data_IF_955949446538
#
_entry.id   IF_955949446538
#
_cell.length_a   1.000
_cell.length_b   1.000
_cell.length_c   1.000
_cell.angle_alpha   90.00
_cell.angle_beta   90.00
_cell.angle_gamma   90.00
#
_symmetry.space_group_name_H-M   'P 1'
#
loop_
_entity.id
_entity.type
_entity.pdbx_description
1 polymer ?
#
# COMPACT_ATOMS: atom_id res chain seq x y z
N UNK A 1 0.83 -8.64 30.91
CA UNK A 1 0.40 -7.65 29.85
C UNK A 1 -0.67 -7.68 29.48
N UNK A 2 -1.74 -7.09 29.19
CA UNK A 2 -2.75 -7.78 28.55
C UNK A 2 -2.38 -7.97 27.20
N UNK A 3 -2.53 -9.65 26.88
CA UNK A 3 -2.36 -10.14 25.88
C UNK A 3 -2.69 -9.65 24.71
N UNK A 4 -3.74 -8.97 24.27
CA UNK A 4 -4.64 -8.51 23.47
C UNK A 4 -4.31 -6.71 23.06
N UNK A 5 -3.56 -6.46 23.21
CA UNK A 5 -2.87 -4.81 22.82
C UNK A 5 -2.31 -4.34 23.03
N UNK A 6 -1.85 -3.34 22.03
CA UNK A 6 -0.51 -2.76 22.19
C UNK A 6 -0.75 -1.00 23.11
N UNK A 7 0.51 -0.90 23.75
CA UNK A 7 0.69 -0.30 24.34
C UNK A 7 0.86 1.29 23.83
N UNK A 8 0.25 2.66 23.89
CA UNK A 8 0.36 3.38 23.06
C UNK A 8 1.02 4.78 23.92
N UNK A 9 0.51 4.55 25.17
CA UNK A 9 1.39 6.07 26.25
C UNK A 9 0.19 5.80 27.52
N UNK A 10 0.08 6.65 28.54
CA UNK A 10 -0.46 7.23 29.28
C UNK A 10 -1.34 8.49 29.16
N UNK A 11 -2.17 8.59 30.04
CA UNK A 11 -3.12 9.61 30.45
C UNK A 11 -3.32 9.53 31.70
N UNK A 12 -4.37 9.97 32.37
CA UNK A 12 -4.88 9.16 33.32
C UNK A 12 -4.92 7.70 34.06
N UNK A 13 -5.05 7.30 32.83
CA UNK A 13 -4.80 5.77 32.60
C UNK A 13 -3.48 5.46 31.55
N UNK A 14 -3.26 3.96 31.63
CA UNK A 14 -2.87 3.27 30.48
C UNK A 14 -3.59 3.41 29.21
N UNK A 15 -3.02 3.87 28.11
CA UNK A 15 -3.64 3.93 26.92
C UNK A 15 -3.63 2.86 25.90
N UNK A 16 -4.05 1.87 25.56
CA UNK A 16 -3.46 0.78 24.49
C UNK A 16 -4.42 1.04 23.66
N UNK A 17 -4.20 0.14 22.16
CA UNK A 17 -4.94 -0.05 21.12
C UNK A 17 -5.18 -1.30 21.70
N UNK A 18 -6.35 -2.10 21.31
CA UNK A 18 -7.15 -3.31 21.44
C UNK A 18 -6.78 -4.01 19.99
N UNK A 19 -5.93 -5.03 19.63
CA UNK A 19 -5.89 -5.91 18.86
C UNK A 19 -7.50 -6.30 18.04
N UNK A 20 -8.31 -6.55 18.57
CA UNK A 20 -9.21 -7.09 18.13
C UNK A 20 -10.25 -5.83 17.54
N UNK A 21 -10.01 -4.50 17.93
CA UNK A 21 -10.12 -2.91 17.08
C UNK A 21 -9.62 -3.27 15.95
N UNK A 22 -8.04 -3.27 16.01
CA UNK A 22 -7.39 -2.73 15.11
C UNK A 22 -6.94 -2.79 13.68
N UNK A 23 -8.27 -3.70 13.36
CA UNK A 23 -8.88 -4.01 11.85
C UNK A 23 -9.53 -3.02 11.28
N UNK A 24 -9.64 -1.99 12.05
CA UNK A 24 -10.76 -0.80 11.85
C UNK A 24 -10.15 0.65 11.74
N UNK A 25 -8.92 0.31 11.39
CA UNK A 25 -8.35 1.50 10.30
C UNK A 25 -7.59 2.39 11.49
N UNK A 26 -6.91 2.93 11.12
CA UNK A 26 -6.38 3.88 11.87
C UNK A 26 -5.81 5.57 11.26
N UNK A 27 -6.12 6.41 11.86
CA UNK A 27 -5.23 7.93 11.98
C UNK A 27 -4.58 8.28 12.80
N UNK A 28 -2.95 8.18 12.33
CA UNK A 28 -2.29 8.91 13.06
C UNK A 28 -1.58 10.35 12.62
N UNK A 29 -2.05 11.39 12.83
CA UNK A 29 -2.15 13.21 12.59
C UNK A 29 -1.10 13.62 13.60
N UNK A 30 -0.46 15.25 12.92
CA UNK A 30 0.03 15.90 13.84
C UNK A 30 1.45 16.84 12.63
N UNK A 31 1.87 17.68 13.29
CA UNK A 31 2.72 18.80 12.83
C UNK A 31 3.79 17.91 12.68
N UNK A 32 4.95 18.34 11.54
CA UNK A 32 6.33 17.80 11.58
C UNK A 32 7.17 17.62 12.92
N UNK A 33 8.08 16.24 13.61
CA UNK A 33 8.54 16.96 14.59
C UNK A 33 7.99 16.56 15.75
N UNK A 34 6.45 16.03 15.81
CA UNK A 34 5.69 16.16 16.99
C UNK A 34 5.45 14.49 17.48
N UNK A 35 6.04 13.58 16.77
CA UNK A 35 6.00 12.48 17.35
C UNK A 35 5.50 11.01 16.33
N UNK A 36 4.76 11.44 15.15
CA UNK A 36 3.95 10.76 14.61
C UNK A 36 5.01 9.35 14.53
N UNK A 37 6.21 9.47 13.51
CA UNK A 37 6.98 8.23 13.18
C UNK A 37 7.32 7.65 14.64
N UNK A 38 7.56 8.20 15.88
CA UNK A 38 7.54 7.48 17.15
C UNK A 38 6.45 6.61 17.27
N UNK A 39 5.25 7.05 16.94
CA UNK A 39 3.91 6.17 17.32
C UNK A 39 3.58 5.48 16.05
N UNK A 40 4.01 5.14 14.93
CA UNK A 40 4.29 4.86 13.91
C UNK A 40 4.88 3.12 14.05
N UNK A 41 6.24 3.44 14.88
CA UNK A 41 7.23 2.67 15.48
C UNK A 41 6.92 1.66 16.70
N UNK A 42 6.26 2.57 17.39
CA UNK A 42 5.80 1.67 18.72
C UNK A 42 4.39 1.01 18.32
N UNK A 43 3.47 1.34 16.90
CA UNK A 43 2.68 0.46 16.89
C UNK A 43 3.12 -0.82 15.84
N UNK A 44 3.57 -0.76 15.04
CA UNK A 44 4.36 -1.79 14.08
C UNK A 44 5.40 -2.41 15.04
N UNK A 45 6.06 -2.34 15.94
CA UNK A 45 7.01 -3.26 16.83
C UNK A 45 6.02 -4.25 17.56
N UNK A 46 4.69 -3.35 18.15
CA UNK A 46 3.79 -3.89 19.08
C UNK A 46 2.52 -4.92 18.04
N UNK A 47 2.56 -4.52 16.99
CA UNK A 47 1.82 -5.42 16.01
C UNK A 47 3.08 -6.71 15.73
N UNK A 48 3.80 -6.61 15.31
CA UNK A 48 4.93 -7.19 14.90
C UNK A 48 4.76 -8.43 16.14
N UNK A 49 5.32 -8.10 17.46
CA UNK A 49 5.50 -8.58 18.64
C UNK A 49 4.30 -9.92 19.10
N UNK A 50 2.91 -9.28 18.62
CA UNK A 50 1.51 -9.76 18.68
C UNK A 50 1.56 -11.11 17.49
N UNK A 51 2.50 -11.00 16.90
CA UNK A 51 2.43 -12.14 15.62
C UNK A 51 1.68 -11.50 14.42
N UNK A 52 1.63 -10.40 14.07
CA UNK A 52 0.80 -9.67 13.07
C UNK A 52 1.37 -9.06 12.09
N UNK A 53 1.78 -9.46 10.79
CA UNK A 53 2.99 -8.96 10.00
C UNK A 53 2.49 -7.42 9.58
N UNK A 54 3.93 -6.56 9.37
CA UNK A 54 3.28 -5.18 9.08
C UNK A 54 3.63 -5.02 7.92
N UNK A 55 3.18 -4.04 7.19
CA UNK A 55 3.53 -3.11 5.77
C UNK A 55 4.04 -1.81 6.22
N UNK A 56 4.97 -1.48 5.94
CA UNK A 56 4.76 -0.40 5.81
C UNK A 56 5.78 0.86 4.49
N UNK A 57 5.27 1.69 4.14
CA UNK A 57 6.07 2.67 2.98
C UNK A 57 7.17 3.28 3.84
N UNK A 58 8.15 3.58 3.95
CA UNK A 58 8.82 3.95 4.39
C UNK A 58 9.65 5.49 3.51
N UNK A 59 8.99 6.29 3.13
CA UNK A 59 9.39 7.54 2.56
C UNK A 59 10.34 8.05 2.75
N UNK A 60 10.70 8.37 3.90
CA UNK A 60 11.97 9.56 4.47
C UNK A 60 13.05 8.63 5.29
N UNK A 61 13.10 7.25 5.12
CA UNK A 61 13.77 6.08 5.62
C UNK A 61 13.95 5.93 6.84
N UNK A 62 13.05 6.64 7.43
CA UNK A 62 13.12 6.37 8.84
C UNK A 62 12.38 5.59 9.72
N UNK A 63 12.03 4.44 9.05
CA UNK A 63 11.48 3.13 9.54
C UNK A 63 12.19 2.01 9.20
N UNK A 64 13.09 2.78 8.50
CA UNK A 64 14.52 1.20 7.78
C UNK A 64 15.19 0.60 9.19
N UNK A 65 16.10 1.98 10.76
CA UNK A 65 16.36 1.26 11.37
C UNK A 65 15.66 0.47 12.78
N UNK A 66 14.28 0.17 12.41
CA UNK A 66 13.31 -1.29 13.37
C UNK A 66 14.21 -2.36 13.17
N UNK A 67 15.19 -2.52 11.96
CA UNK A 67 15.63 -3.98 12.00
C UNK A 67 17.16 -3.95 12.86
N UNK A 68 17.25 -3.40 13.51
CA UNK A 68 18.34 -3.19 14.43
C UNK A 68 17.90 -2.74 15.94
N UNK A 69 18.84 -3.74 16.52
CA UNK A 69 18.83 -3.21 18.25
C UNK A 69 19.06 -1.80 19.05
N UNK A 70 17.99 -0.98 19.58
CA UNK A 70 17.93 -0.03 20.21
C UNK A 70 18.89 0.38 20.79
N UNK A 71 20.03 1.44 20.94
CA UNK A 71 20.65 1.76 21.69
C UNK A 71 19.95 2.09 23.43
N UNK A 72 20.39 2.09 24.48
CA UNK A 72 19.90 2.49 25.64
C UNK A 72 20.33 3.93 25.78
N UNK A 73 19.12 4.73 25.81
CA UNK A 73 19.62 6.11 26.34
C UNK A 73 18.73 6.45 27.84
N UNK A 74 19.68 7.12 28.69
CA UNK A 74 19.35 7.11 30.06
C UNK A 74 17.40 8.07 29.89
N UNK A 75 17.48 9.17 29.59
CA UNK A 75 16.40 9.99 29.03
C UNK A 75 14.90 8.81 28.29
N UNK A 76 15.29 7.92 27.83
CA UNK A 76 14.26 7.02 26.93
C UNK A 76 14.06 6.13 27.71
N UNK A 77 14.70 5.56 29.00
CA UNK A 77 14.57 4.79 30.23
C UNK A 77 13.65 5.43 31.20
N UNK A 78 14.35 6.81 31.58
CA UNK A 78 13.46 7.51 32.83
C UNK A 78 11.81 7.92 31.91
N UNK A 79 12.01 8.29 30.82
CA UNK A 79 10.77 8.42 30.23
C UNK A 79 9.75 7.14 30.03
N UNK A 80 10.11 5.99 29.57
CA UNK A 80 9.47 4.71 29.36
C UNK A 80 9.02 4.27 31.06
N UNK A 81 10.27 4.37 32.42
CA UNK A 81 9.35 4.32 33.89
C UNK A 81 8.45 5.59 34.31
N UNK A 82 8.15 6.65 33.49
CA UNK A 82 7.25 7.79 34.10
C UNK A 82 5.94 7.39 33.61
N UNK A 83 6.10 7.15 32.18
CA UNK A 83 4.82 6.41 31.95
C UNK A 83 4.25 5.19 32.03
N UNK A 84 5.07 4.21 32.44
CA UNK A 84 4.53 2.61 32.52
C UNK A 84 4.68 2.12 31.77
N UNK A 85 5.79 2.54 31.47
CA UNK A 85 5.85 0.94 29.80
C UNK A 85 6.95 0.05 30.23
N UNK A 86 6.62 -0.59 31.69
CA UNK A 86 8.44 -1.29 32.13
C UNK A 86 8.80 -2.47 31.33
N UNK A 87 8.01 -2.88 29.99
CA UNK A 87 8.94 -3.83 29.35
C UNK A 87 9.23 -3.16 27.80
N UNK A 88 9.51 -2.02 28.25
CA UNK A 88 10.33 -1.13 26.98
C UNK A 88 11.77 -1.80 26.79
N UNK A 89 11.65 -2.62 25.63
CA UNK A 89 12.83 -3.07 25.41
C UNK A 89 13.51 -2.52 24.02
N UNK A 90 14.85 -3.08 23.58
CA UNK A 90 15.23 -2.74 22.81
C UNK A 90 15.93 -3.53 21.37
N UNK A 91 14.70 -4.57 21.32
CA UNK A 91 15.01 -5.88 20.13
C UNK A 91 14.56 -5.53 18.82
N UNK A 92 15.31 -5.64 17.92
CA UNK A 92 15.56 -5.99 16.65
C UNK A 92 14.01 -6.62 15.94
N UNK A 93 13.50 -5.84 15.37
CA UNK A 93 12.40 -6.39 14.44
C UNK A 93 13.00 -7.62 13.16
N UNK A 94 12.52 -8.62 13.24
CA UNK A 94 12.34 -9.20 11.52
C UNK A 94 11.82 -8.67 10.63
N UNK A 95 12.66 -8.24 9.72
CA UNK A 95 12.10 -6.90 8.68
C UNK A 95 13.03 -7.79 7.45
N UNK A 96 11.80 -7.52 6.09
CA UNK A 96 12.51 -7.33 4.89
C UNK A 96 11.88 -6.01 4.43
N UNK A 97 13.11 -5.57 3.38
CA UNK A 97 13.16 -4.37 2.95
C UNK A 97 12.85 -5.31 1.09
N UNK A 98 11.74 -4.18 0.65
CA UNK A 98 11.13 -4.09 -0.87
C UNK A 98 11.42 -2.91 -1.26
N UNK A 99 11.42 -3.28 -2.40
CA UNK A 99 11.74 -2.16 -3.20
C UNK A 99 11.02 -2.35 -4.93
N UNK A 100 10.23 -1.38 -5.45
CA UNK A 100 9.72 -1.40 -6.95
C UNK A 100 10.78 -1.35 -8.03
N UNK A 101 11.84 -0.70 -7.99
CA UNK A 101 13.62 -0.70 -8.48
C UNK A 101 14.62 -1.94 -8.62
N UNK A 102 14.21 -2.61 -7.35
CA UNK A 102 14.87 -3.91 -6.94
C UNK A 102 16.25 -3.27 -6.97
N UNK A 103 16.94 -2.41 -6.04
CA UNK A 103 17.86 -1.67 -5.57
C UNK A 103 18.28 -1.42 -4.26
N UNK A 104 17.36 -1.07 -3.81
CA UNK A 104 17.25 -1.25 -1.75
C UNK A 104 16.97 -2.47 -1.18
N UNK A 105 16.45 -3.48 -1.76
CA UNK A 105 15.62 -3.94 -1.13
C UNK A 105 15.29 -5.53 -2.46
N UNK A 106 14.25 -6.47 -1.79
CA UNK A 106 13.54 -7.55 -2.59
C UNK A 106 12.87 -7.08 -3.84
N UNK A 107 12.88 -7.21 -5.27
CA UNK A 107 12.56 -6.74 -5.87
C UNK A 107 10.80 -7.11 -6.10
N UNK A 108 9.88 -6.42 -5.93
CA UNK A 108 8.34 -6.35 -6.15
C UNK A 108 8.13 -6.19 -7.69
N UNK A 109 7.72 -7.38 -8.08
CA UNK A 109 7.14 -7.06 -9.33
C UNK A 109 5.44 -7.64 -9.04
N UNK A 110 4.59 -7.31 -10.75
CA UNK A 110 3.38 -8.16 -11.02
C UNK A 110 3.55 -8.34 -12.49
N UNK A 111 2.38 -9.19 -12.84
CA UNK A 111 2.63 -9.10 -14.28
C UNK A 111 1.33 -8.28 -14.49
N UNK A 112 1.49 -7.47 -16.40
CA UNK A 112 0.54 -6.66 -16.45
C UNK A 112 -1.11 -7.54 -16.54
N UNK A 113 -1.14 -8.46 -16.82
CA UNK A 113 -2.14 -9.63 -16.99
C UNK A 113 -2.66 -9.99 -15.64
N UNK A 114 -1.91 -9.85 -14.33
CA UNK A 114 -2.85 -9.97 -12.92
C UNK A 114 -3.64 -8.31 -12.58
N UNK A 115 -2.38 -7.05 -13.07
CA UNK A 115 -2.91 -6.35 -12.71
C UNK A 115 -4.07 -6.00 -13.63
N UNK A 116 -4.27 -6.52 -15.13
CA UNK A 116 -5.58 -6.33 -15.50
C UNK A 116 -6.19 -4.93 -16.20
N UNK A 117 -7.06 -5.06 -16.99
CA UNK A 117 -7.68 -3.66 -18.06
C UNK A 117 -8.07 -3.12 -16.95
N UNK A 118 -8.74 -3.14 -16.25
CA UNK A 118 -9.09 -2.25 -15.57
C UNK A 118 -8.51 -1.37 -14.59
N UNK A 119 -7.77 -1.75 -13.73
CA UNK A 119 -6.45 -1.65 -12.88
C UNK A 119 -5.51 -0.54 -13.99
N UNK A 120 -5.37 -1.00 -14.99
CA UNK A 120 -4.45 -0.66 -15.91
C UNK A 120 -4.92 0.82 -16.81
N UNK A 121 -6.24 0.57 -16.88
CA UNK A 121 -6.95 2.05 -17.48
C UNK A 121 -7.28 3.31 -16.48
N UNK A 122 -7.38 2.81 -15.14
CA UNK A 122 -7.69 3.46 -13.99
C UNK A 122 -6.31 4.64 -13.61
N UNK A 123 -4.92 3.39 -13.44
CA UNK A 123 -3.76 3.60 -13.41
C UNK A 123 -3.24 4.83 -14.77
N UNK A 124 -3.59 4.66 -15.75
CA UNK A 124 -3.63 5.89 -16.84
C UNK A 124 -4.12 6.93 -17.18
N UNK A 125 -5.37 6.76 -16.52
CA UNK A 125 -6.20 7.75 -16.88
C UNK A 125 -6.98 7.39 -17.97
N UNK A 126 -7.17 6.61 -18.48
CA UNK A 126 -7.72 5.94 -20.06
C UNK A 126 -9.36 6.43 -19.98
N UNK A 127 -9.83 7.02 -21.43
CA UNK A 127 -11.12 7.21 -21.36
C UNK A 127 -11.99 6.06 -21.56
N UNK A 128 -13.27 6.06 -21.12
CA UNK A 128 -14.50 4.78 -21.12
C UNK A 128 -14.02 4.11 -22.57
N UNK A 129 -13.66 4.47 -24.05
CA UNK A 129 -13.08 4.26 -24.72
C UNK A 129 -11.82 3.75 -25.16
N UNK A 130 -10.76 4.61 -24.32
CA UNK A 130 -9.64 3.54 -24.04
C UNK A 130 -9.56 2.40 -23.54
N UNK A 131 -10.01 2.49 -22.59
CA UNK A 131 -10.62 0.93 -21.71
C UNK A 131 -11.44 0.45 -21.99
N UNK A 132 -12.34 0.66 -22.87
CA UNK A 132 -12.80 -0.11 -23.54
C UNK A 132 -11.91 -1.11 -24.76
N UNK A 133 -11.40 -0.34 -25.26
CA UNK A 133 -9.86 -0.54 -26.44
C UNK A 133 -9.57 -1.90 -25.36
N UNK A 134 -8.40 -1.64 -24.46
CA UNK A 134 -7.79 -2.40 -23.16
C UNK A 134 -8.78 -3.33 -23.16
N UNK A 135 -9.85 -3.29 -22.81
CA UNK A 135 -10.46 -5.03 -22.66
C UNK A 135 -10.53 -5.75 -23.61
N UNK A 136 -10.90 -5.20 -24.72
CA UNK A 136 -10.80 -5.95 -26.03
C UNK A 136 -9.57 -6.87 -26.17
N UNK A 137 -8.36 -5.98 -25.91
CA UNK A 137 -6.97 -6.39 -25.99
C UNK A 137 -6.56 -7.85 -25.19
N UNK A 138 -7.21 -7.25 -23.97
CA UNK A 138 -7.05 -8.75 -23.04
C UNK A 138 -7.52 -9.74 -23.02
N UNK A 139 -9.01 -9.48 -24.28
CA UNK A 139 -9.91 -10.53 -24.06
C UNK A 139 -9.14 -11.85 -25.49
N UNK A 140 -8.72 -10.46 -26.22
CA UNK A 140 -7.90 -11.11 -27.26
C UNK A 140 -6.82 -12.52 -27.05
N UNK A 141 -5.65 -11.61 -26.46
CA UNK A 141 -4.94 -12.00 -25.64
C UNK A 141 -5.30 -13.37 -24.80
N UNK A 142 -6.51 -13.44 -24.24
CA UNK A 142 -6.81 -14.64 -23.60
C UNK A 142 -7.09 -15.87 -24.67
N UNK A 143 -7.94 -15.06 -25.47
CA UNK A 143 -8.50 -16.09 -26.55
C UNK A 143 -7.41 -16.85 -27.38
N UNK A 144 -6.19 -15.89 -27.26
CA UNK A 144 -5.29 -16.48 -28.64
C UNK A 144 -3.72 -17.50 -27.13
N UNK A 145 -4.48 -16.93 -26.01
CA UNK A 145 -3.56 -17.63 -25.17
C UNK A 145 -2.32 -17.08 -24.76
N UNK A 146 -2.17 -15.79 -25.55
CA UNK A 146 -0.85 -14.95 -24.99
C UNK A 146 -0.99 -14.35 -23.63
N UNK A 147 -0.13 -14.77 -22.93
CA UNK A 147 0.07 -14.34 -21.46
C UNK A 147 0.78 -12.79 -21.59
N UNK A 148 0.64 -11.45 -21.18
CA UNK A 148 0.36 -10.11 -20.84
C UNK A 148 1.94 -9.95 -19.64
N UNK A 149 3.34 -10.44 -19.72
CA UNK A 149 3.91 -10.46 -18.78
C UNK A 149 4.84 -9.10 -18.15
N UNK A 150 4.71 -8.34 -19.12
CA UNK A 150 5.44 -6.84 -18.76
C UNK A 150 4.82 -5.59 -20.13
N UNK A 151 5.00 -4.49 -20.11
CA UNK A 151 4.76 -3.34 -20.88
C UNK A 151 5.30 -3.80 -22.22
N UNK A 152 6.23 -4.31 -22.44
CA UNK A 152 6.02 -4.98 -24.06
C UNK A 152 5.72 -5.81 -24.38
N UNK A 153 5.15 -6.99 -23.57
CA UNK A 153 4.01 -7.43 -24.56
C UNK A 153 2.84 -6.81 -24.41
N UNK A 154 2.50 -5.71 -23.96
CA UNK A 154 1.48 -5.17 -23.96
C UNK A 154 1.57 -3.81 -24.85
N UNK A 155 2.38 -3.94 -25.30
CA UNK A 155 2.92 -2.33 -26.42
C UNK A 155 3.19 -3.58 -27.67
N UNK A 156 3.21 -4.76 -27.95
CA UNK A 156 3.39 -5.50 -28.73
C UNK A 156 1.77 -6.20 -29.08
N UNK A 157 1.16 -6.48 -28.19
CA UNK A 157 -0.30 -6.76 -28.61
C UNK A 157 -1.24 -5.54 -29.05
N UNK A 158 -1.03 -4.44 -28.50
CA UNK A 158 -1.56 -3.47 -28.62
C UNK A 158 -0.95 -2.49 -30.44
N UNK A 159 -0.38 -2.83 -31.09
CA UNK A 159 0.41 -2.63 -31.82
C UNK A 159 -0.42 -3.85 -33.14
N UNK A 160 -0.08 -4.93 -32.90
CA UNK A 160 -0.68 -6.51 -33.77
C UNK A 160 -2.20 -5.59 -33.65
N UNK A 161 -3.23 -5.81 -32.69
CA UNK A 161 -4.60 -5.02 -32.49
C UNK A 161 -4.71 -3.70 -33.88
N UNK A 162 -3.70 -3.01 -33.94
CA UNK A 162 -3.98 -1.90 -34.80
C UNK A 162 -3.65 -1.99 -35.83
N UNK A 163 -3.06 -3.24 -36.45
CA UNK A 163 -2.33 -3.58 -37.74
C UNK A 163 -3.59 -4.63 -38.16
N UNK A 164 -4.79 -5.43 -37.07
CA UNK A 164 -5.42 -6.31 -37.70
C UNK A 164 -6.81 -5.68 -37.58
N UNK A 165 -7.07 -4.04 -37.02
CA UNK A 165 -8.22 -3.70 -36.92
C UNK A 165 -9.53 -4.14 -37.36
N UNK A 166 -9.34 -4.51 -38.84
CA UNK A 166 -10.81 -4.99 -39.93
C UNK A 166 -11.02 -6.11 -39.52
N UNK A 167 -10.32 -6.72 -38.89
CA UNK A 167 -10.46 -8.22 -38.73
C UNK A 167 -11.57 -8.15 -37.72
N UNK A 168 -10.71 -7.68 -36.56
CA UNK A 168 -11.16 -7.44 -35.03
C UNK A 168 -12.48 -6.73 -34.91
N UNK A 169 -12.89 -5.68 -35.97
CA UNK A 169 -13.87 -4.91 -35.78
C UNK A 169 -15.10 -5.95 -35.95
N UNK A 170 -15.12 -6.65 -36.46
CA UNK A 170 -16.47 -7.71 -37.03
C UNK A 170 -17.04 -8.38 -35.73
N UNK A 171 -16.01 -8.75 -35.05
CA UNK A 171 -16.47 -9.90 -33.69
C UNK A 171 -16.32 -8.83 -32.13
N UNK A 172 -15.59 -7.42 -32.28
CA UNK A 172 -15.74 -6.91 -30.52
C UNK A 172 -15.69 -5.26 -31.19
N UNK A 173 -16.63 -4.61 -32.48
CA UNK A 173 -16.97 -3.34 -32.70
C UNK A 173 -15.39 -2.75 -32.81
N UNK A 174 -15.60 -1.64 -33.53
CA UNK A 174 -14.54 -0.66 -34.30
C UNK A 174 -13.53 0.07 -32.95
N UNK A 175 -11.72 -0.83 -33.28
CA UNK A 175 -10.87 0.05 -31.99
C UNK A 175 -10.19 0.63 -33.39
N UNK A 176 -10.05 2.07 -33.00
CA UNK A 176 -9.42 2.50 -34.48
C UNK A 176 -8.01 3.01 -33.37
N UNK A 177 -6.77 3.29 -34.78
CA UNK A 177 -5.71 3.63 -34.77
C UNK A 177 -5.53 5.13 -33.59
N UNK A 178 -6.28 5.53 -33.33
CA UNK A 178 -5.59 7.27 -33.07
C UNK A 178 -6.22 6.56 -31.15
N UNK A 179 -6.94 5.70 -30.72
CA UNK A 179 -7.38 5.25 -29.40
C UNK A 179 -5.90 4.35 -29.35
N UNK A 180 -5.76 3.67 -29.86
CA UNK A 180 -4.18 2.02 -29.65
C UNK A 180 -3.17 3.74 -28.79
N UNK A 181 -3.16 4.50 -30.22
CA UNK A 181 -1.79 5.35 -30.15
C UNK A 181 -2.24 5.92 -28.87
N UNK A 182 -3.12 6.78 -28.40
CA UNK A 182 -3.72 7.15 -26.75
C UNK A 182 -2.39 6.29 -25.93
N UNK A 183 -2.96 5.24 -25.85
CA UNK A 183 -2.91 4.46 -25.11
C UNK A 183 -1.16 3.90 -24.90
N UNK A 184 -0.68 3.64 -25.80
CA UNK A 184 0.49 3.32 -26.32
C UNK A 184 1.49 4.90 -25.58
N UNK A 185 1.23 5.99 -25.93
CA UNK A 185 1.41 7.23 -25.44
C UNK A 185 1.33 7.18 -23.54
N UNK A 186 0.68 6.81 -23.16
CA UNK A 186 -0.03 7.03 -21.78
C UNK A 186 1.43 5.32 -21.15
N UNK A 187 1.55 3.89 -22.09
CA UNK A 187 2.12 2.84 -21.42
C UNK A 187 3.69 4.19 -21.26
N UNK A 188 4.25 4.92 -22.31
CA UNK A 188 5.82 5.28 -22.53
C UNK A 188 5.79 6.10 -21.05
N UNK A 189 4.65 6.92 -20.89
CA UNK A 189 5.40 7.63 -19.23
C UNK A 189 5.27 6.73 -18.03
N UNK A 190 4.67 5.66 -17.98
CA UNK A 190 4.75 4.66 -16.76
C UNK A 190 6.50 4.20 -16.95
N UNK A 191 6.39 3.79 -18.17
CA UNK A 191 8.04 2.77 -18.95
C UNK A 191 8.92 3.87 -18.21
N UNK A 192 8.55 5.52 -18.53
CA UNK A 192 9.81 6.49 -18.17
C UNK A 192 9.71 6.51 -16.63
N UNK A 193 8.88 6.21 -15.59
CA UNK A 193 8.73 6.29 -14.41
C UNK A 193 9.16 5.23 -13.37
N UNK A 194 9.94 3.94 -14.14
CA UNK A 194 10.54 2.86 -14.38
C UNK A 194 9.72 1.73 -14.00
N UNK A 195 8.07 1.58 -14.55
CA UNK A 195 7.26 0.74 -14.59
C UNK A 195 8.14 -0.75 -15.33
N UNK A 196 8.93 -0.64 -16.19
CA UNK A 196 9.70 -1.81 -16.55
C UNK A 196 10.43 -2.52 -15.49
N UNK A 197 10.33 -2.05 -14.40
CA UNK A 197 11.10 -3.13 -13.46
C UNK A 197 10.25 -3.46 -12.47
N UNK A 198 9.05 -3.06 -12.28
CA UNK A 198 7.55 -3.34 -11.65
C UNK A 198 6.85 -4.76 -12.07
N UNK A 199 6.67 -4.20 -13.99
CA UNK A 199 6.14 -5.27 -14.60
C UNK A 199 6.52 -6.18 -15.13
N UNK A 200 6.74 -7.66 -14.42
CA UNK A 200 7.34 -8.69 -14.38
C UNK A 200 7.04 -9.92 -13.94
N UNK A 201 8.17 -10.53 -14.39
CA UNK A 201 8.09 -11.88 -13.41
C UNK A 201 9.31 -12.04 -12.62
N UNK A 202 9.78 -12.96 -11.18
CA UNK A 202 8.17 -13.23 -10.62
C UNK A 202 7.80 -12.19 -9.98
N UNK A 203 6.43 -12.67 -10.32
CA UNK A 203 5.10 -11.38 -9.46
C UNK A 203 5.32 -12.03 -7.80
N UNK A 204 5.27 -11.12 -6.95
CA UNK A 204 5.03 -11.10 -5.76
C UNK A 204 3.77 -11.92 -5.16
N UNK A 205 4.51 -13.04 -4.33
CA UNK A 205 3.51 -13.87 -3.47
C UNK A 205 2.89 -13.38 -2.54
N UNK A 206 1.33 -13.26 -2.12
CA UNK A 206 0.85 -12.26 -0.83
C UNK A 206 1.42 -12.98 0.49
N UNK A 207 1.34 -14.02 0.11
CA UNK A 207 1.76 -15.20 1.26
C UNK A 207 3.29 -14.73 1.92
N UNK A 208 3.91 -14.52 0.92
CA UNK A 208 5.52 -14.01 1.91
C UNK A 208 5.31 -12.16 2.13
N UNK A 209 4.62 -11.62 2.65
CA UNK A 209 4.11 -10.27 3.20
C UNK A 209 3.48 -10.83 4.20
N UNK A 210 2.70 -12.14 4.35
CA UNK A 210 1.97 -12.76 5.61
C UNK A 210 3.04 -13.71 6.87
N UNK A 211 4.35 -13.55 6.21
CA UNK A 211 5.00 -14.63 6.86
C UNK A 211 4.81 -14.03 8.57
N UNK A 212 5.34 -15.29 9.58
CA UNK A 212 5.63 -14.93 10.76
C UNK A 212 7.25 -15.76 10.86
N UNK A 213 8.16 -15.59 11.69
CA UNK A 213 9.09 -15.74 12.20
C UNK A 213 8.67 -17.27 13.69
N UNK A 214 10.23 -18.49 13.31
CA UNK A 214 9.49 -19.36 14.04
C UNK A 214 9.64 -19.28 15.53
N UNK A 215 9.94 -17.88 16.37
CA UNK A 215 9.41 -17.71 17.42
C UNK A 215 8.16 -16.59 17.53
N UNK A 216 7.20 -17.01 16.12
CA UNK A 216 5.81 -16.24 16.48
C UNK A 216 5.70 -14.92 16.12
N UNK A 217 6.64 -13.82 15.98
CA UNK A 217 6.84 -12.88 15.62
C UNK A 217 5.85 -12.36 13.74
N UNK A 218 5.58 -11.85 13.81
CA UNK A 218 5.20 -10.84 12.52
C UNK A 218 6.47 -10.55 11.89
N UNK A 219 6.61 -10.56 10.52
CA UNK A 219 7.47 -10.17 9.92
C UNK A 219 7.31 -8.50 9.71
N UNK A 220 8.13 -7.81 9.75
CA UNK A 220 8.24 -6.07 9.24
C UNK A 220 8.09 -6.17 7.73
N UNK A 221 7.33 -5.76 6.92
CA UNK A 221 7.60 -5.44 5.60
C UNK A 221 8.22 -4.14 5.23
N UNK A 222 9.28 -3.54 4.94
CA UNK A 222 9.41 -2.10 4.69
C UNK A 222 10.08 -1.84 3.20
N UNK A 223 8.87 -1.11 2.55
CA UNK A 223 8.76 -0.72 0.86
C UNK A 223 9.76 0.58 1.35
N UNK A 224 11.29 0.05 0.16
CA UNK A 224 11.84 1.65 0.55
C UNK A 224 11.01 2.26 -0.69
N UNK A 225 10.92 3.59 -0.46
CA UNK A 225 10.21 4.34 -1.36
C UNK A 225 10.97 5.70 -1.26
N UNK A 226 11.71 6.04 -0.86
CA UNK A 226 13.12 7.01 -0.71
C UNK A 226 12.90 8.01 -2.64
N UNK A 227 12.90 7.05 -3.39
CA UNK A 227 13.01 7.32 -5.18
C UNK A 227 11.62 7.49 -5.64
N UNK A 228 10.80 6.50 -5.05
CA UNK A 228 9.42 6.09 -5.15
C UNK A 228 8.87 7.38 -5.31
N UNK A 229 8.79 8.21 -4.41
CA UNK A 229 8.29 9.92 -3.79
C UNK A 229 8.48 10.16 -5.45
N UNK A 230 9.41 9.99 -6.44
CA UNK A 230 9.23 10.54 -7.28
C UNK A 230 8.41 10.61 -8.74
N UNK A 231 7.64 9.06 -8.48
CA UNK A 231 6.70 9.06 -9.06
C UNK A 231 5.41 8.34 -8.40
N UNK A 232 4.66 9.19 -8.25
CA UNK A 232 3.39 9.01 -7.28
C UNK A 232 2.49 8.60 -8.05
N UNK A 233 2.46 8.30 -9.50
CA UNK A 233 1.68 7.81 -9.77
C UNK A 233 1.75 5.99 -9.69
N UNK A 234 3.32 5.69 -10.28
CA UNK A 234 3.50 4.05 -10.05
C UNK A 234 3.34 3.93 -8.29
N UNK A 235 4.04 4.34 -7.70
CA UNK A 235 3.40 4.21 -5.91
C UNK A 235 1.96 4.39 -5.81
N UNK A 236 1.01 4.99 -5.93
CA UNK A 236 -0.28 4.85 -5.77
C UNK A 236 -0.54 3.64 -6.47
N UNK A 237 -0.62 3.28 -7.44
CA UNK A 237 -0.72 1.83 -8.26
C UNK A 237 0.02 0.47 -8.02
N UNK A 238 0.85 0.39 -7.00
CA UNK A 238 1.78 -0.43 -6.36
C UNK A 238 0.28 -0.78 -5.48
N UNK A 239 0.40 0.19 -4.61
CA UNK A 239 -0.25 -0.01 -3.23
C UNK A 239 -1.93 -0.53 -3.71
N UNK A 240 -2.40 0.35 -4.42
CA UNK A 240 -3.47 -0.31 -4.77
C UNK A 240 -3.81 -1.88 -5.48
N UNK A 241 -2.70 -2.11 -6.45
CA UNK A 241 -2.83 -3.34 -6.95
C UNK A 241 -2.39 -4.76 -5.83
N UNK A 242 -1.78 -4.63 -4.97
CA UNK A 242 -1.10 -5.11 -3.20
C UNK A 242 -2.47 -5.32 -2.67
N UNK A 243 -3.42 -4.09 -2.27
CA UNK A 243 -4.78 -4.13 -1.68
C UNK A 243 -6.04 -5.56 -2.49
N UNK A 244 -5.90 -5.26 -3.75
CA UNK A 244 -6.74 -5.41 -4.49
C UNK A 244 -6.50 -6.79 -4.36
N UNK A 245 -5.33 -7.39 -4.74
CA UNK A 245 -4.49 -8.69 -4.58
C UNK A 245 -4.63 -9.29 -3.06
N UNK A 246 -4.67 -8.65 -2.04
CA UNK A 246 -4.64 -9.32 -0.75
C UNK A 246 -6.35 -9.18 -0.57
N UNK A 247 -7.13 -8.28 -1.01
CA UNK A 247 -8.64 -8.50 -1.38
C UNK A 247 -9.25 -10.12 -1.38
N UNK A 248 -8.48 -9.76 -3.01
CA UNK A 248 -8.69 -11.35 -3.63
C UNK A 248 -8.48 -12.78 -3.10
N UNK A 249 -6.82 -12.86 -2.79
CA UNK A 249 -6.58 -14.19 -2.01
C UNK A 249 -6.65 -14.14 -0.77
N UNK A 250 -6.96 -13.15 -0.01
CA UNK A 250 -7.46 -13.63 1.66
C UNK A 250 -8.93 -13.81 1.72
N UNK A 251 -9.11 -14.92 2.68
CA UNK A 251 -10.49 -15.35 2.86
C UNK A 251 -11.22 -14.21 4.39
N UNK A 252 -12.63 -14.12 3.81
CA UNK A 252 -13.22 -13.14 4.51
C UNK A 252 -13.27 -13.33 6.23
N UNK A 253 -12.46 -12.68 7.28
CA UNK A 253 -12.53 -13.40 8.37
C UNK A 253 -13.29 -12.18 9.15
N UNK A 254 -14.55 -12.87 10.20
CA UNK A 254 -15.32 -11.50 10.83
C UNK A 254 -14.55 -10.47 11.77
N UNK A 255 -15.08 -10.76 12.90
CA UNK A 255 -14.21 -10.28 14.06
C UNK A 255 -13.14 -11.04 14.61
N UNK A 256 -12.12 -11.13 14.06
CA UNK A 256 -10.56 -11.95 14.24
C UNK A 256 -10.31 -11.38 15.89
N UNK A 257 -9.46 -12.01 16.40
CA UNK A 257 -9.05 -11.88 18.15
C UNK A 257 -7.57 -10.71 17.72
N UNK A 258 -7.10 -10.77 16.47
CA UNK A 258 -6.19 -9.81 15.99
C UNK A 258 -6.32 -9.81 14.58
N UNK A 259 -5.43 -8.56 14.10
CA UNK A 259 -5.65 -8.10 12.72
C UNK A 259 -4.48 -9.35 11.84
N UNK A 260 -4.96 -9.96 10.48
CA UNK A 260 -4.56 -10.66 10.19
C UNK A 260 -2.75 -10.19 9.24
N UNK A 261 -3.14 -8.73 8.98
CA UNK A 261 -2.00 -7.98 8.29
C UNK A 261 -1.99 -6.54 8.74
N UNK A 262 -1.53 -5.58 9.18
CA UNK A 262 -1.68 -4.47 9.04
C UNK A 262 -0.63 -3.20 8.33
N UNK A 263 -1.36 -2.34 7.73
CA UNK A 263 -0.51 -1.30 6.38
C UNK A 263 -0.09 -0.50 7.08
N UNK A 264 1.01 0.78 6.99
CA UNK A 264 1.22 2.09 7.64
C UNK A 264 1.50 2.49 6.11
N UNK A 265 0.63 3.58 5.79
CA UNK A 265 0.56 4.79 4.83
C UNK A 265 1.93 5.77 5.48
N UNK A 266 3.12 5.83 5.48
CA UNK A 266 3.36 7.00 5.79
C UNK A 266 3.39 8.08 4.59
N UNK A 267 3.63 9.53 4.93
CA UNK A 267 3.42 10.78 4.20
C UNK A 267 2.00 9.95 3.71
N UNK A 268 0.74 9.49 4.00
CA UNK A 268 -0.36 9.68 3.09
C UNK A 268 -0.89 10.16 2.18
N UNK A 269 -1.13 11.54 2.28
CA UNK A 269 -1.03 12.46 1.19
C UNK A 269 -0.86 12.41 -0.01
N UNK A 270 0.73 11.52 -0.45
CA UNK A 270 1.00 10.88 -1.59
C UNK A 270 0.42 9.62 -2.18
N UNK A 271 -0.70 8.91 -1.47
CA UNK A 271 -1.80 8.23 -1.85
C UNK A 271 -2.76 8.80 -2.78
N UNK A 272 -3.16 10.58 -2.36
CA UNK A 272 -4.33 11.51 -2.90
C UNK A 272 -3.68 11.99 -4.02
N UNK A 273 -2.34 13.06 -3.57
CA UNK A 273 -2.53 13.78 -4.72
C UNK A 273 -2.16 13.28 -5.70
N UNK A 274 -2.77 13.84 -6.65
CA UNK A 274 -2.83 13.90 -8.51
C UNK A 274 -2.89 12.16 -9.34
N UNK A 275 -3.51 11.71 -8.13
CA UNK A 275 -4.37 10.58 -7.86
C UNK A 275 -5.41 10.72 -9.47
N UNK A 276 -5.54 9.97 -10.52
CA UNK A 276 -6.42 9.95 -11.54
C UNK A 276 -8.10 9.63 -10.68
N UNK A 277 -9.24 10.37 -10.69
CA UNK A 277 -10.31 10.24 -9.78
C UNK A 277 -10.97 8.57 -9.75
N UNK A 278 -10.71 8.15 -11.07
CA UNK A 278 -10.91 6.33 -10.82
C UNK A 278 -10.09 5.69 -9.82
N UNK A 279 -8.65 6.15 -9.71
CA UNK A 279 -7.95 5.64 -9.21
C UNK A 279 -8.45 5.49 -7.85
N UNK A 280 -8.30 7.19 -7.35
CA UNK A 280 -9.08 7.60 -5.91
C UNK A 280 -10.33 6.69 -5.62
N UNK A 281 -11.49 6.14 -6.14
CA UNK A 281 -12.64 5.76 -5.93
C UNK A 281 -12.42 4.52 -5.69
N UNK A 282 -11.26 3.64 -6.52
CA UNK A 282 -10.55 2.15 -5.83
C UNK A 282 -10.15 1.75 -4.72
N UNK A 283 -9.48 3.36 -4.54
CA UNK A 283 -8.69 3.53 -2.83
C UNK A 283 -9.88 3.41 -2.00
N UNK A 284 -10.60 4.26 -1.97
CA UNK A 284 -11.82 4.50 -0.94
C UNK A 284 -12.12 3.07 -1.03
N UNK A 285 -13.06 2.59 -1.96
CA UNK A 285 -13.40 1.23 -1.86
C UNK A 285 -12.65 -0.08 -1.12
N UNK A 286 -11.44 -0.37 -1.99
CA UNK A 286 -10.86 -0.78 -1.17
C UNK A 286 -10.25 -1.02 0.39
N UNK A 287 -9.81 0.33 0.59
CA UNK A 287 -9.80 0.84 2.01
C UNK A 287 -11.34 0.18 3.03
N UNK A 288 -12.68 0.50 2.18
CA UNK A 288 -13.79 0.18 2.57
C UNK A 288 -14.17 -1.64 3.04
N UNK A 289 -13.57 -1.93 2.34
CA UNK A 289 -14.08 -3.38 1.91
C UNK A 289 -12.68 -4.64 2.63
N UNK A 290 -11.52 -4.20 2.57
CA UNK A 290 -10.51 -4.96 3.64
C UNK A 290 -10.65 -5.30 4.62
N UNK A 291 -11.25 -4.37 5.48
CA UNK A 291 -11.45 -4.50 6.80
C UNK A 291 -12.09 -6.10 7.01
N UNK A 292 -12.66 -6.61 5.91
CA UNK A 292 -13.35 -7.86 5.98
C UNK A 292 -12.39 -8.90 5.89
N UNK A 293 -11.42 -8.79 5.33
CA UNK A 293 -10.34 -9.90 5.33
C UNK A 293 -9.15 -10.08 6.43
N UNK A 294 -9.63 -9.06 7.46
CA UNK A 294 -9.03 -8.65 9.05
C UNK A 294 -7.74 -7.77 8.98
N UNK A 295 -7.55 -7.02 7.37
CA UNK A 295 -6.52 -6.14 7.24
C UNK A 295 -6.77 -4.67 8.21
N UNK A 296 -5.78 -4.12 8.76
CA UNK A 296 -5.56 -3.34 9.41
C UNK A 296 -4.70 -1.32 8.50
N UNK A 297 -5.74 -0.57 8.12
CA UNK A 297 -4.90 0.25 7.20
C UNK A 297 -4.49 1.51 8.36
N UNK A 298 -3.90 2.00 8.32
CA UNK A 298 -3.29 2.88 8.76
C UNK A 298 -2.29 4.66 8.37
N UNK A 299 -3.01 5.22 8.20
CA UNK A 299 -2.50 6.35 7.09
C UNK A 299 -1.90 7.37 8.26
N UNK A 300 -0.85 7.64 7.87
CA UNK A 300 0.02 8.65 8.93
C UNK A 300 0.03 9.79 7.90
N UNK A 301 -0.21 11.21 8.24
CA UNK A 301 -0.19 12.45 7.62
C UNK A 301 0.16 13.48 8.31
N UNK A 302 0.53 14.63 7.55
CA UNK A 302 0.75 15.88 8.61
C UNK A 302 -0.47 16.13 8.88
N UNK A 303 -1.35 16.87 7.73
CA UNK A 303 -2.81 17.23 7.90
C UNK A 303 -3.55 16.24 7.46
N UNK A 304 -4.94 15.80 8.50
CA UNK A 304 -5.93 14.79 7.87
C UNK A 304 -6.77 15.79 6.67
N UNK A 305 -6.70 16.31 6.50
CA UNK A 305 -7.49 17.52 5.41
C UNK A 305 -7.10 16.77 4.01
N UNK A 306 -5.46 16.40 3.68
CA UNK A 306 -4.84 15.71 3.00
C UNK A 306 -5.63 14.24 2.24
N UNK A 307 -6.24 13.79 3.27
CA UNK A 307 -7.00 12.22 2.86
C UNK A 307 -8.54 12.67 2.68
N UNK A 308 -9.33 12.16 1.69
CA UNK A 308 -10.74 11.81 1.03
C UNK A 308 -11.13 11.31 2.37
N UNK A 309 -12.51 12.84 2.54
CA UNK A 309 -13.43 12.61 3.84
C UNK A 309 -13.71 10.95 3.96
N UNK A 310 -14.10 10.64 2.48
CA UNK A 310 -14.54 9.07 2.35
C UNK A 310 -13.98 7.70 3.57
N UNK A 311 -12.46 8.33 3.33
CA UNK A 311 -11.33 7.57 3.71
C UNK A 311 -11.93 7.82 5.33
N UNK A 312 -11.63 9.11 5.33
CA UNK A 312 -11.37 9.46 7.18
C UNK A 312 -12.32 8.74 8.01
N UNK A 313 -13.73 9.06 7.55
CA UNK A 313 -14.82 8.28 7.52
C UNK A 313 -14.87 6.82 8.49
N UNK A 314 -13.39 6.22 7.36
CA UNK A 314 -13.32 4.83 8.14
C UNK A 314 -12.67 4.55 9.23
N UNK A 315 -11.73 5.42 9.47
CA UNK A 315 -10.80 5.24 10.45
C UNK A 315 -11.49 5.33 11.83
N UNK A 316 -11.59 4.17 12.28
CA UNK A 316 -11.92 3.88 13.69
C UNK A 316 -11.20 4.67 14.44
N UNK A 317 -9.45 4.10 14.74
CA UNK A 317 -8.46 4.27 15.53
C UNK A 317 -7.97 5.82 15.63
N UNK A 318 -8.05 6.29 16.02
CA UNK A 318 -7.12 7.76 15.89
C UNK A 318 -5.94 8.09 17.26
N UNK A 319 -4.63 8.43 16.84
CA UNK A 319 -3.83 9.26 17.28
C UNK A 319 -3.10 10.38 16.93
N UNK A 320 -4.03 11.51 17.37
CA UNK A 320 -3.76 13.14 17.39
C UNK A 320 -2.29 13.70 18.09
N UNK A 321 -1.04 13.88 17.58
CA UNK A 321 -0.22 14.87 18.02
C UNK A 321 -0.70 16.08 17.67
N UNK A 322 0.21 17.10 18.56
CA UNK A 322 -0.06 18.88 17.97
C UNK A 322 -0.06 18.57 16.52
N UNK A 323 -1.48 19.59 16.06
CA UNK A 323 -1.46 19.95 15.07
C UNK A 323 -1.24 21.64 15.32
N UNK A 324 -0.48 21.90 14.13
CA UNK A 324 -0.33 23.79 13.99
C UNK A 324 -1.89 24.10 13.66
N UNK A 325 -2.34 25.18 14.58
CA UNK A 325 -3.68 25.61 14.15
C UNK A 325 -3.58 26.30 12.75
N UNK A 326 -4.13 25.81 11.81
CA UNK A 326 -4.22 26.25 10.49
C UNK A 326 -6.05 26.67 10.63
N UNK A 327 -6.60 28.29 9.94
CA UNK A 327 -7.69 28.79 10.13
C UNK A 327 -8.75 27.86 9.39
N UNK A 328 -9.96 27.55 10.21
CA UNK A 328 -10.90 26.91 9.52
C UNK A 328 -11.61 27.24 8.02
N UNK A 329 -11.22 26.34 6.83
CA UNK A 329 -11.89 26.65 5.71
C UNK A 329 -13.97 26.48 5.94
#
# INVERSE_FOLDING_TARGET
MADNSIFLGKSDKREELFLPLANRHGLVTGATGTGKTVTLQIMAEGFCAAGVPVFAADVKGDLSGICMKGEAKDFLIERAKKIGFDDYGFEEMPTIFWDLFGESGHPIRTTVSEMGPLMLSRLMGLTEAQEGALNIAFKIADEEGLAILDLKDLRALLKDLADRGKEITTDYGNINDQTIGAIQRRLVVIDEQGGDKFFGEPALDIKDLMRTTRDGRGYMNVLAADKLINSPQLYATFLLWLMSELFEEMPEVGDPEKPKMVFFFDEAHLLFADAPPGLLQKIEQTVKLIRSKGVGIYFVTQNPLDIPESVLAQMGNRVQHALRAYTPR
#
